data_IF_749917647846
#
_entry.id   IF_749917647846
#
_cell.length_a   1.000
_cell.length_b   1.000
_cell.length_c   1.000
_cell.angle_alpha   90.00
_cell.angle_beta   90.00
_cell.angle_gamma   90.00
#
_symmetry.space_group_name_H-M   'P 1'
#
loop_
_entity.id
_entity.type
_entity.pdbx_description
1 polymer ?
#
# COMPACT_ATOMS: atom_id res chain seq x y z
N UNK A 1 -3.31 11.05 -0.84
CA UNK A 1 -4.02 10.75 -1.10
C UNK A 1 -5.04 10.48 0.31
N UNK A 2 -5.88 11.10 1.32
CA UNK A 2 -6.19 10.11 2.48
C UNK A 2 -7.48 9.41 2.39
N UNK A 3 -7.57 8.58 3.08
CA UNK A 3 -8.03 7.26 3.43
C UNK A 3 -9.76 7.63 2.88
N UNK A 4 -10.04 8.73 3.53
CA UNK A 4 -11.78 9.83 3.28
C UNK A 4 -11.93 10.31 2.12
N UNK A 5 -11.02 10.76 0.93
CA UNK A 5 -11.38 10.45 -0.54
C UNK A 5 -11.47 9.71 -1.21
N UNK A 6 -10.46 8.42 -0.86
CA UNK A 6 -11.29 7.18 -0.91
C UNK A 6 -12.56 6.39 -0.56
N UNK A 7 -12.86 6.74 0.60
CA UNK A 7 -14.27 6.35 0.97
C UNK A 7 -15.25 7.31 0.30
N UNK A 8 -15.09 8.48 0.12
CA UNK A 8 -16.19 9.46 -0.50
C UNK A 8 -16.41 9.03 -1.90
N UNK A 9 -15.41 8.65 -3.05
CA UNK A 9 -15.48 8.27 -4.21
C UNK A 9 -16.23 6.95 -4.42
N UNK A 10 -15.84 6.17 -3.08
CA UNK A 10 -16.62 4.52 -3.06
C UNK A 10 -17.48 4.66 -3.02
N UNK A 11 -18.69 6.16 -1.87
CA UNK A 11 -19.68 5.87 -1.59
C UNK A 11 -20.68 6.52 -2.88
N UNK A 12 -19.91 7.25 -3.38
CA UNK A 12 -20.23 8.20 -4.73
C UNK A 12 -21.51 7.01 -5.79
N UNK A 13 -19.65 6.17 -6.15
CA UNK A 13 -19.62 5.35 -7.22
C UNK A 13 -20.88 4.45 -6.67
N UNK A 14 -20.66 3.55 -5.71
CA UNK A 14 -21.99 2.76 -4.90
C UNK A 14 -23.26 3.06 -5.26
N UNK A 15 -23.25 4.06 -4.43
CA UNK A 15 -24.70 5.18 -4.48
C UNK A 15 -25.85 5.20 -6.67
N UNK A 16 -24.54 5.77 -7.15
CA UNK A 16 -25.25 5.98 -8.79
C UNK A 16 -24.94 4.29 -8.75
N UNK A 17 -24.42 4.13 -9.31
CA UNK A 17 -24.88 2.22 -9.67
C UNK A 17 -25.90 1.76 -9.29
N UNK A 18 -26.14 1.45 -7.94
CA UNK A 18 -27.83 1.21 -7.15
C UNK A 18 -28.29 2.21 -7.79
N UNK A 19 -28.59 3.15 -7.53
CA UNK A 19 -29.72 4.08 -8.09
C UNK A 19 -29.85 4.11 -9.64
N UNK A 20 -29.10 3.74 -10.57
CA UNK A 20 -28.84 3.45 -11.77
C UNK A 20 -29.74 2.09 -12.25
N UNK A 21 -29.30 1.09 -11.30
CA UNK A 21 -30.43 -0.34 -11.42
C UNK A 21 -31.62 -0.42 -11.17
N UNK A 22 -31.75 0.72 -10.03
CA UNK A 22 -33.65 0.69 -9.42
C UNK A 22 -34.48 1.51 -10.96
N UNK A 23 -33.52 2.46 -11.43
CA UNK A 23 -34.39 3.58 -12.92
C UNK A 23 -34.63 2.24 -13.89
N UNK A 24 -33.33 1.69 -14.06
CA UNK A 24 -33.51 0.80 -15.33
C UNK A 24 -34.10 -0.78 -14.81
N UNK A 25 -34.43 -0.99 -13.39
CA UNK A 25 -35.79 -1.65 -13.25
C UNK A 25 -36.88 -1.89 -13.20
N UNK A 26 -37.54 -0.33 -12.52
CA UNK A 26 -38.58 0.78 -12.82
C UNK A 26 -39.20 0.91 -13.94
N UNK A 27 -38.35 1.40 -15.47
CA UNK A 27 -38.52 1.65 -16.59
C UNK A 27 -39.03 0.49 -17.73
N UNK A 28 -38.42 -1.43 -16.99
CA UNK A 28 -38.44 -2.20 -17.62
C UNK A 28 -39.83 -2.82 -16.70
N UNK A 29 -39.97 -2.77 -15.52
CA UNK A 29 -41.24 -2.77 -14.99
C UNK A 29 -42.70 -2.15 -15.72
N UNK A 30 -42.35 -0.72 -15.92
CA UNK A 30 -43.49 -0.01 -16.58
C UNK A 30 -43.81 -0.34 -17.85
N UNK A 31 -42.41 -1.18 -18.49
CA UNK A 31 -43.00 -1.27 -19.90
C UNK A 31 -43.73 -2.54 -20.02
N UNK A 32 -43.96 -3.54 -19.24
CA UNK A 32 -43.94 -4.99 -19.08
C UNK A 32 -45.76 -4.12 -19.04
N UNK A 33 -46.32 -3.76 -18.49
CA UNK A 33 -47.82 -3.05 -17.69
C UNK A 33 -48.61 -2.49 -18.80
N UNK A 34 -48.31 -2.69 -20.27
CA UNK A 34 -49.29 -2.38 -21.51
C UNK A 34 -49.72 -3.58 -21.92
N UNK A 35 -50.56 -3.91 -21.68
CA UNK A 35 -51.26 -4.90 -22.47
C UNK A 35 -52.45 -4.55 -23.34
N UNK A 36 -52.66 -5.55 -24.52
CA UNK A 36 -53.96 -5.11 -25.37
C UNK A 36 -55.31 -6.13 -24.79
N UNK A 37 -56.43 -5.49 -24.89
CA UNK A 37 -57.38 -6.26 -24.07
C UNK A 37 -57.66 -7.68 -24.47
N UNK A 38 -57.56 -8.42 -25.30
CA UNK A 38 -58.31 -9.82 -25.68
C UNK A 38 -57.34 -11.03 -25.44
N UNK A 39 -55.96 -10.45 -24.61
CA UNK A 39 -55.39 -12.16 -24.11
C UNK A 39 -54.93 -11.67 -22.28
N UNK A 40 -55.50 -11.20 -21.59
CA UNK A 40 -55.39 -10.80 -20.13
C UNK A 40 -54.68 -11.76 -19.33
N UNK A 41 -55.62 -13.67 -19.54
CA UNK A 41 -55.23 -14.20 -18.27
C UNK A 41 -53.87 -15.09 -18.25
N UNK A 42 -53.59 -15.28 -20.02
CA UNK A 42 -51.94 -15.58 -20.41
C UNK A 42 -51.07 -14.84 -20.29
N UNK A 43 -51.58 -13.72 -20.01
CA UNK A 43 -50.46 -12.43 -19.92
C UNK A 43 -50.15 -12.34 -18.87
N UNK A 44 -51.01 -12.03 -17.66
CA UNK A 44 -51.10 -12.21 -16.42
C UNK A 44 -49.70 -13.01 -15.70
N UNK A 45 -49.96 -14.41 -15.80
CA UNK A 45 -49.17 -15.90 -15.58
C UNK A 45 -47.84 -15.52 -16.04
N UNK A 46 -47.68 -14.76 -17.09
CA UNK A 46 -46.31 -14.68 -17.92
C UNK A 46 -45.51 -13.72 -17.17
N UNK A 47 -46.68 -12.48 -17.37
CA UNK A 47 -45.64 -11.57 -16.34
C UNK A 47 -45.41 -11.51 -14.73
N UNK A 48 -45.85 -12.36 -13.89
CA UNK A 48 -45.54 -13.11 -12.85
C UNK A 48 -44.12 -13.66 -12.57
N UNK A 49 -44.25 -14.48 -13.82
CA UNK A 49 -43.41 -15.39 -13.78
C UNK A 49 -41.79 -14.51 -14.14
N UNK A 50 -41.73 -14.06 -15.51
CA UNK A 50 -40.84 -12.71 -15.45
C UNK A 50 -40.38 -11.98 -14.31
N UNK A 51 -41.26 -11.34 -13.77
CA UNK A 51 -41.06 -10.39 -12.58
C UNK A 51 -40.45 -11.35 -11.20
N UNK A 52 -41.01 -12.30 -10.58
CA UNK A 52 -39.85 -13.80 -9.89
C UNK A 52 -38.01 -13.83 -10.62
N UNK A 53 -38.34 -13.82 -11.82
CA UNK A 53 -37.07 -14.42 -12.58
C UNK A 53 -36.11 -13.06 -12.44
N UNK A 54 -36.64 -11.49 -12.71
CA UNK A 54 -35.92 -10.62 -12.62
C UNK A 54 -35.59 -10.12 -11.09
N UNK A 55 -36.77 -10.23 -9.89
CA UNK A 55 -36.17 -10.29 -8.56
C UNK A 55 -34.50 -10.96 -7.98
N UNK A 56 -35.38 -12.60 -9.00
CA UNK A 56 -34.22 -13.17 -8.70
C UNK A 56 -32.55 -13.01 -9.01
N UNK A 57 -32.67 -12.17 -10.39
CA UNK A 57 -31.55 -11.89 -10.62
C UNK A 57 -30.57 -10.89 -10.45
N UNK A 58 -31.77 -9.71 -9.94
CA UNK A 58 -30.94 -8.70 -9.47
C UNK A 58 -30.50 -8.99 -7.76
N UNK A 59 -31.12 -9.74 -6.89
CA UNK A 59 -30.81 -10.58 -6.08
C UNK A 59 -29.13 -11.40 -5.68
N UNK A 60 -29.50 -11.64 -7.23
CA UNK A 60 -27.67 -12.78 -7.02
C UNK A 60 -27.31 -11.61 -7.13
N UNK A 61 -27.52 -10.43 -7.92
CA UNK A 61 -25.71 -9.01 -8.45
C UNK A 61 -25.83 -8.32 -7.23
N UNK A 62 -27.19 -8.15 -6.23
CA UNK A 62 -26.83 -7.76 -5.01
C UNK A 62 -26.04 -8.54 -3.84
N UNK A 63 -26.21 -9.62 -3.79
CA UNK A 63 -25.40 -10.49 -3.30
C UNK A 63 -23.93 -10.88 -3.97
N UNK A 64 -24.05 -10.89 -4.90
CA UNK A 64 -22.41 -10.67 -5.14
C UNK A 64 -21.48 -9.58 -4.96
N UNK A 65 -21.98 -8.22 -4.95
CA UNK A 65 -21.65 -7.12 -5.00
C UNK A 65 -21.33 -7.34 -3.26
N UNK A 66 -22.07 -7.35 -2.91
CA UNK A 66 -21.95 -7.27 -1.09
C UNK A 66 -20.77 -8.47 -0.70
N UNK A 67 -20.97 -9.75 -1.44
CA UNK A 67 -19.68 -10.61 -1.10
C UNK A 67 -18.82 -10.31 -1.34
N UNK A 68 -18.47 -9.38 -2.83
CA UNK A 68 -16.88 -9.00 -3.08
C UNK A 68 -16.76 -7.79 -2.34
N UNK A 69 -17.35 -6.89 -1.84
CA UNK A 69 -16.82 -5.80 -0.48
C UNK A 69 -16.56 -6.67 0.87
N UNK A 70 -17.10 -7.28 0.84
CA UNK A 70 -16.87 -8.21 2.86
C UNK A 70 -15.81 -9.11 2.29
N UNK A 71 -15.09 -9.46 1.16
CA UNK A 71 -13.86 -10.42 0.99
C UNK A 71 -12.69 -9.25 1.06
N UNK A 72 -13.07 -8.19 0.20
CA UNK A 72 -11.74 -7.34 0.12
C UNK A 72 -11.59 -6.51 1.35
N UNK A 73 -12.62 -6.23 2.48
CA UNK A 73 -12.67 -5.91 4.00
C UNK A 73 -11.78 -7.04 4.65
N UNK A 74 -11.98 -8.09 4.47
CA UNK A 74 -11.53 -9.47 5.01
C UNK A 74 -9.92 -9.57 4.53
N UNK A 75 -10.04 -9.04 3.25
CA UNK A 75 -8.64 -9.42 2.94
C UNK A 75 -7.95 -8.85 3.29
N UNK A 76 -7.83 -7.10 3.31
CA UNK A 76 -7.08 -6.55 3.75
C UNK A 76 -6.95 -6.45 5.58
N UNK A 77 -7.89 -7.06 6.33
CA UNK A 77 -7.68 -7.03 7.52
C UNK A 77 -7.09 -8.37 7.37
N UNK A 78 -7.12 -9.75 7.15
CA UNK A 78 -6.15 -10.87 6.74
C UNK A 78 -4.38 -10.35 6.79
N UNK A 79 -4.65 -9.24 5.61
CA UNK A 79 -3.55 -8.76 5.42
C UNK A 79 -2.81 -7.84 6.53
N UNK A 80 -3.33 -6.98 7.61
CA UNK A 80 -2.84 -5.99 8.38
C UNK A 80 -2.77 -7.11 9.73
N UNK A 81 -4.03 -8.38 10.31
CA UNK A 81 -4.01 -8.79 11.19
C UNK A 81 -2.75 -10.11 11.04
N UNK A 82 -3.14 -10.85 10.54
CA UNK A 82 -2.49 -12.39 9.99
C UNK A 82 -1.34 -11.47 9.43
N UNK A 83 -0.51 -10.65 9.02
CA UNK A 83 0.80 -10.59 8.86
C UNK A 83 1.45 -9.33 9.96
N UNK A 84 0.37 -9.03 11.10
CA UNK A 84 1.03 -8.45 12.71
C UNK A 84 1.80 -7.04 11.99
N UNK A 85 1.01 -6.70 11.02
CA UNK A 85 2.30 -5.26 10.64
C UNK A 85 2.53 -4.27 11.78
N UNK A 86 1.88 -3.89 12.56
CA UNK A 86 2.31 -3.43 13.87
C UNK A 86 3.53 -3.50 14.41
N UNK A 87 3.58 -5.15 14.81
CA UNK A 87 4.27 -5.75 16.08
C UNK A 87 6.16 -5.59 14.78
N UNK A 88 6.34 -5.58 13.65
CA UNK A 88 7.73 -5.41 13.05
C UNK A 88 7.92 -3.90 13.12
N UNK A 89 9.07 -3.79 12.95
CA UNK A 89 10.15 -2.64 13.01
C UNK A 89 9.79 -2.15 11.43
N UNK A 90 9.65 -0.76 11.23
CA UNK A 90 9.71 -0.56 10.32
C UNK A 90 11.05 0.95 10.13
N UNK A 91 10.95 1.48 8.04
CA UNK A 91 11.75 1.96 8.25
C UNK A 91 11.25 3.13 6.92
N UNK A 92 11.35 4.35 6.54
CA UNK A 92 11.16 5.21 5.61
C UNK A 92 11.77 5.13 4.50
N UNK A 93 11.23 5.57 3.32
CA UNK A 93 12.00 5.68 1.75
C UNK A 93 12.23 6.87 0.94
N UNK A 94 12.36 8.09 2.00
CA UNK A 94 12.07 9.59 1.63
C UNK A 94 12.72 9.90 2.96
N UNK A 95 13.31 11.34 3.18
CA UNK A 95 13.42 12.33 4.44
C UNK A 95 12.17 12.61 4.85
N UNK A 96 11.15 12.93 3.53
CA UNK A 96 10.33 13.69 3.82
C UNK A 96 8.97 12.66 4.77
N UNK A 97 9.02 11.91 4.20
CA UNK A 97 8.57 11.03 5.12
C UNK A 97 9.04 10.31 6.87
N UNK A 98 9.98 10.64 6.41
CA UNK A 98 11.08 10.23 7.87
C UNK A 98 10.35 11.91 8.94
N UNK A 99 10.75 12.99 7.88
CA UNK A 99 10.23 14.37 9.10
C UNK A 99 8.65 14.05 9.61
N UNK A 100 8.14 13.97 8.28
CA UNK A 100 6.26 13.96 8.79
C UNK A 100 6.13 13.26 10.11
N UNK A 101 6.75 11.82 9.93
CA UNK A 101 6.47 10.93 10.55
C UNK A 101 7.59 11.59 12.37
N UNK A 102 7.99 12.59 12.27
CA UNK A 102 8.80 12.78 13.13
C UNK A 102 9.40 11.72 13.67
N UNK A 103 10.27 11.01 12.98
CA UNK A 103 11.27 10.04 13.37
C UNK A 103 12.70 10.75 12.56
N UNK A 104 13.16 11.36 11.66
CA UNK A 104 14.08 11.84 10.66
C UNK A 104 14.82 12.43 12.23
N UNK A 105 16.30 12.28 12.33
CA UNK A 105 17.46 12.60 13.33
C UNK A 105 18.29 13.32 12.45
N UNK A 106 18.84 12.49 11.05
CA UNK A 106 19.93 13.67 10.24
C UNK A 106 19.77 12.71 9.21
N UNK A 107 20.64 13.63 8.25
CA UNK A 107 21.55 13.37 6.96
C UNK A 107 22.84 12.98 7.15
N UNK A 108 23.01 11.45 6.21
CA UNK A 108 24.45 11.14 6.58
C UNK A 108 25.33 11.87 5.27
N UNK A 109 26.54 11.89 5.42
CA UNK A 109 27.31 12.40 4.19
C UNK A 109 27.80 11.24 3.22
N UNK A 110 28.14 11.57 1.93
CA UNK A 110 28.25 10.22 1.15
C UNK A 110 29.01 10.33 0.25
N UNK A 111 29.88 10.04 -0.52
CA UNK A 111 30.15 9.99 -1.71
C UNK A 111 30.24 8.71 -2.90
N UNK A 112 29.28 9.34 -3.80
CA UNK A 112 29.55 8.04 -4.87
C UNK A 112 30.87 8.31 -5.66
N UNK A 113 31.65 6.74 -5.41
CA UNK A 113 33.07 6.58 -5.89
C UNK A 113 32.68 5.78 -7.48
N UNK A 114 32.00 5.10 -7.53
CA UNK A 114 31.72 4.54 -8.84
C UNK A 114 30.61 4.29 -8.80
N UNK A 115 29.55 4.82 -10.24
CA UNK A 115 28.48 4.85 -10.37
C UNK A 115 28.14 4.36 -12.39
N UNK A 116 29.25 3.15 -12.51
CA UNK A 116 29.16 2.67 -14.06
C UNK A 116 27.84 3.03 -14.70
N UNK A 117 27.43 3.99 -15.58
CA UNK A 117 26.24 4.03 -16.45
C UNK A 117 24.81 4.51 -15.47
N UNK A 118 25.22 5.22 -14.21
CA UNK A 118 24.24 5.35 -13.54
C UNK A 118 24.06 7.00 -13.97
N UNK A 119 23.36 8.00 -14.73
CA UNK A 119 23.34 8.90 -14.98
C UNK A 119 21.99 9.40 -14.17
N UNK A 120 22.47 10.58 -13.58
CA UNK A 120 21.13 11.09 -12.33
C UNK A 120 20.55 10.21 -11.24
N UNK A 121 21.51 9.02 -10.78
CA UNK A 121 21.28 8.24 -9.50
C UNK A 121 21.19 9.43 -8.99
N UNK A 122 19.62 9.31 -7.53
CA UNK A 122 19.72 10.13 -6.36
C UNK A 122 19.92 8.87 -5.23
N UNK A 123 20.31 9.56 -4.14
CA UNK A 123 20.69 8.79 -3.23
C UNK A 123 20.97 9.89 -2.21
N UNK A 124 20.30 9.67 -0.91
CA UNK A 124 20.66 10.47 -0.20
C UNK A 124 20.33 9.63 1.16
N UNK A 125 21.53 8.95 2.07
CA UNK A 125 21.73 8.24 3.09
C UNK A 125 21.02 9.26 4.46
N UNK A 126 20.30 8.89 5.49
CA UNK A 126 20.18 9.39 6.55
C UNK A 126 19.76 8.15 7.68
N UNK A 127 19.72 9.04 8.80
CA UNK A 127 19.28 8.26 10.37
C UNK A 127 17.97 8.85 10.70
N UNK A 128 17.25 7.67 11.07
CA UNK A 128 15.99 7.97 11.39
C UNK A 128 15.89 7.07 12.96
N UNK A 129 14.62 7.37 13.99
CA UNK A 129 14.33 6.82 14.87
C UNK A 129 14.11 5.59 14.33
N UNK A 130 13.68 4.03 15.20
CA UNK A 130 12.80 2.57 14.94
C UNK A 130 11.51 3.36 15.16
N UNK A 131 10.71 2.83 14.35
CA UNK A 131 9.53 2.93 14.98
C UNK A 131 8.58 1.80 14.29
N UNK A 132 7.35 1.78 14.53
CA UNK A 132 6.43 0.67 14.40
C UNK A 132 5.13 1.57 14.03
N UNK A 133 3.97 0.79 12.98
CA UNK A 133 2.86 1.48 13.09
C UNK A 133 2.17 0.95 14.15
N UNK A 134 1.13 1.87 13.98
CA UNK A 134 0.24 1.99 15.02
C UNK A 134 -0.92 0.32 14.89
N UNK A 135 -1.45 0.05 15.70
CA UNK A 135 -2.16 -1.43 15.90
C UNK A 135 -3.24 -1.73 14.54
N UNK A 136 -4.06 -0.35 14.62
CA UNK A 136 -4.67 -0.51 13.58
C UNK A 136 -4.51 0.73 11.89
N UNK A 137 -3.32 1.23 12.11
CA UNK A 137 -2.98 2.33 11.06
C UNK A 137 -1.50 2.73 10.74
N UNK A 138 -1.32 2.26 9.47
CA UNK A 138 -0.20 2.68 9.13
C UNK A 138 0.51 4.38 9.10
N UNK A 139 -0.71 5.08 9.35
CA UNK A 139 -0.32 6.68 9.54
C UNK A 139 0.08 7.00 10.83
N UNK A 140 -0.72 6.04 11.94
CA UNK A 140 0.07 6.21 13.47
C UNK A 140 1.63 5.70 13.23
N UNK A 141 2.65 6.47 13.78
CA UNK A 141 3.87 5.86 14.24
C UNK A 141 4.02 5.75 15.72
N UNK A 142 4.43 4.75 16.15
CA UNK A 142 5.08 4.39 17.41
C UNK A 142 6.46 3.90 17.22
N UNK A 143 7.36 5.08 18.30
CA UNK A 143 8.82 4.84 18.44
C UNK A 143 8.96 3.61 19.00
N UNK A 144 10.27 3.15 18.52
CA UNK A 144 10.08 1.51 19.09
C UNK A 144 11.36 1.95 20.24
N UNK A 145 10.83 1.70 21.36
CA UNK A 145 11.98 2.58 22.93
C UNK A 145 12.61 0.86 23.23
N UNK A 146 12.02 0.03 23.05
CA UNK A 146 12.07 -1.17 23.57
C UNK A 146 13.71 -2.24 22.79
N UNK A 147 14.01 -1.32 21.79
CA UNK A 147 14.94 -1.70 20.96
C UNK A 147 16.15 -1.25 21.57
N UNK A 148 17.57 -2.85 21.98
CA UNK A 148 18.69 -1.81 21.63
C UNK A 148 19.57 -1.21 20.64
N UNK A 149 18.66 -0.92 19.28
CA UNK A 149 19.17 -0.45 18.32
C UNK A 149 18.39 0.35 17.92
N UNK A 150 18.26 1.67 18.70
CA UNK A 150 16.89 2.60 18.66
C UNK A 150 16.94 3.72 17.21
N UNK A 151 17.89 3.24 16.54
CA UNK A 151 18.07 3.71 15.33
C UNK A 151 18.08 3.05 14.11
N UNK A 152 17.44 3.52 12.78
CA UNK A 152 17.94 2.89 11.44
C UNK A 152 18.33 3.62 10.72
N UNK A 153 19.42 2.98 10.23
CA UNK A 153 20.16 3.63 8.67
C UNK A 153 19.41 3.36 7.56
N UNK A 154 18.92 4.57 6.85
CA UNK A 154 17.88 4.35 5.87
C UNK A 154 18.38 5.25 4.50
N UNK A 155 17.76 5.26 3.53
CA UNK A 155 17.98 5.91 2.14
C UNK A 155 17.04 6.38 1.82
N UNK A 156 17.27 7.62 0.95
CA UNK A 156 15.99 8.02 0.37
C UNK A 156 16.85 7.67 -1.50
N UNK A 157 16.08 7.37 -2.27
CA UNK A 157 16.98 6.64 -3.82
C UNK A 157 15.36 6.74 -4.86
N UNK A 158 15.94 6.72 -5.76
CA UNK A 158 14.69 7.21 -7.01
C UNK A 158 13.81 5.13 -7.19
N UNK A 159 13.04 4.85 -7.16
CA UNK A 159 12.05 4.24 -7.01
C UNK A 159 11.94 2.88 -7.90
N UNK A 160 12.15 3.51 -9.19
CA UNK A 160 12.11 3.24 -10.49
C UNK A 160 13.15 2.87 -10.96
N UNK A 161 14.26 3.13 -10.48
CA UNK A 161 15.86 2.29 -10.67
C UNK A 161 15.51 0.94 -10.15
N UNK A 162 15.63 0.14 -11.25
CA UNK A 162 15.79 -1.49 -10.99
C UNK A 162 17.28 -1.50 -10.53
N UNK A 163 17.59 -1.41 -9.13
CA UNK A 163 18.54 -1.60 -8.48
C UNK A 163 18.60 -1.97 -7.24
N UNK A 164 19.28 -3.02 -6.38
CA UNK A 164 19.21 -3.05 -5.08
C UNK A 164 20.86 -2.56 -4.17
N UNK A 165 20.73 -2.20 -3.00
CA UNK A 165 21.66 -1.51 -2.40
C UNK A 165 21.81 -2.26 -1.30
N UNK A 166 23.05 -2.66 -1.52
CA UNK A 166 23.57 -4.05 -0.59
C UNK A 166 24.71 -3.50 0.80
N UNK A 167 24.69 -3.60 1.50
CA UNK A 167 26.05 -2.99 2.75
C UNK A 167 27.04 -4.32 2.24
N UNK A 168 28.51 -3.99 1.48
CA UNK A 168 29.73 -5.05 1.94
C UNK A 168 29.51 -5.45 3.00
N UNK A 169 29.67 -6.59 2.80
CA UNK A 169 29.90 -7.69 3.79
C UNK A 169 30.97 -7.69 4.77
N UNK A 170 32.17 -6.94 4.26
CA UNK A 170 33.16 -6.61 5.21
C UNK A 170 32.61 -5.68 6.40
N UNK A 171 31.91 -4.93 5.73
CA UNK A 171 31.57 -3.01 6.31
C UNK A 171 30.40 -3.48 7.33
N UNK A 172 29.64 -4.38 7.12
CA UNK A 172 28.60 -5.52 7.80
C UNK A 172 29.03 -5.57 9.73
N UNK A 173 30.22 -5.60 10.00
CA UNK A 173 30.25 -5.56 11.02
C UNK A 173 30.63 -4.31 11.67
N UNK A 174 30.78 -3.19 10.88
CA UNK A 174 31.00 -1.91 11.35
C UNK A 174 29.73 -1.23 11.95
N UNK A 175 28.53 -1.95 11.44
CA UNK A 175 27.10 -1.29 12.33
C UNK A 175 26.73 -2.16 13.62
N UNK A 176 26.18 -2.04 14.30
CA UNK A 176 25.83 -2.48 15.76
C UNK A 176 25.00 -3.88 15.15
N UNK A 177 24.14 -4.00 14.37
CA UNK A 177 23.60 -4.52 13.86
C UNK A 177 22.87 -4.67 12.40
N UNK A 178 22.73 -5.59 11.89
CA UNK A 178 21.78 -5.42 10.50
C UNK A 178 21.06 -6.91 9.62
N UNK A 179 19.91 -6.49 9.64
CA UNK A 179 19.83 -7.77 8.74
C UNK A 179 19.45 -7.30 7.21
N UNK A 180 19.17 -8.35 5.99
CA UNK A 180 19.07 -8.19 4.28
C UNK A 180 19.40 -6.96 4.44
N UNK A 181 18.35 -6.58 4.56
CA UNK A 181 17.96 -5.45 3.64
C UNK A 181 18.31 -3.36 4.66
N UNK A 182 18.42 -3.69 5.93
CA UNK A 182 18.81 -2.67 7.03
C UNK A 182 19.81 -3.09 7.91
N UNK A 183 20.29 -1.82 8.36
CA UNK A 183 21.52 -1.01 9.22
C UNK A 183 20.47 -0.53 10.62
N UNK A 184 20.96 -1.31 11.34
CA UNK A 184 20.64 -0.55 12.86
C UNK A 184 21.64 -0.28 13.69
N UNK A 185 21.24 0.74 14.46
CA UNK A 185 22.23 1.28 14.83
C UNK A 185 21.46 1.75 16.28
N UNK A 186 22.59 1.69 17.76
CA UNK A 186 22.77 2.33 18.95
C UNK A 186 22.57 3.38 19.36
N UNK A 187 23.51 4.56 18.34
CA UNK A 187 23.75 5.62 18.32
C UNK A 187 23.20 5.99 17.08
N UNK A 188 23.00 7.68 17.08
CA UNK A 188 22.56 8.53 15.83
C UNK A 188 23.89 8.52 14.94
N UNK A 189 25.02 8.07 14.60
CA UNK A 189 26.13 8.26 13.87
C UNK A 189 26.43 6.71 13.38
N UNK A 190 27.31 6.80 12.54
CA UNK A 190 27.50 5.81 11.76
C UNK A 190 29.20 6.14 12.99
N UNK A 191 29.94 4.31 13.16
CA UNK A 191 31.08 4.37 13.95
C UNK A 191 32.32 5.03 13.30
N UNK A 192 32.20 4.02 11.46
CA UNK A 192 33.19 3.85 10.56
C UNK A 192 32.15 4.28 9.40
N UNK A 193 33.52 4.81 8.43
CA UNK A 193 32.39 4.67 6.52
C UNK A 193 31.95 3.08 6.47
N UNK A 194 30.97 3.47 5.93
CA UNK A 194 30.41 1.73 5.35
C UNK A 194 30.54 2.08 4.06
N UNK A 195 30.72 1.04 3.07
CA UNK A 195 30.39 0.83 1.44
C UNK A 195 29.32 0.32 1.31
N UNK A 196 28.49 0.79 0.27
CA UNK A 196 27.19 0.37 -0.21
C UNK A 196 27.57 -0.17 -1.50
N UNK A 197 27.17 -0.99 -2.30
CA UNK A 197 27.21 -1.86 -3.45
C UNK A 197 25.57 -1.62 -4.32
N UNK A 198 26.00 -0.54 -5.34
CA UNK A 198 25.32 -0.35 -6.41
C UNK A 198 24.99 -1.60 -6.85
N UNK A 199 23.54 -2.80 -7.63
CA UNK A 199 23.73 -3.24 -8.17
C UNK A 199 22.40 -3.49 -9.48
N UNK A 200 22.12 -3.16 -10.29
CA UNK A 200 21.27 -3.29 -11.05
C UNK A 200 20.98 -3.83 -12.68
N UNK A 201 20.44 -4.01 -13.10
CA UNK A 201 19.83 -4.88 -14.65
C UNK A 201 20.98 -4.23 -15.10
N UNK A 202 21.47 -4.74 -16.18
CA UNK A 202 22.40 -4.77 -17.25
C UNK A 202 23.55 -4.20 -17.10
N UNK A 203 24.46 -4.78 -16.11
CA UNK A 203 25.91 -4.67 -15.60
C UNK A 203 25.80 -3.14 -14.84
N UNK A 204 24.92 -2.38 -14.17
CA UNK A 204 24.39 -1.44 -13.50
C UNK A 204 25.46 -1.44 -12.17
N UNK A 205 26.40 -1.20 -11.59
CA UNK A 205 27.65 -1.18 -10.65
C UNK A 205 27.99 -0.01 -10.03
N UNK A 206 27.78 -0.11 -9.07
CA UNK A 206 28.63 1.26 -8.53
C UNK A 206 28.57 1.08 -6.81
N UNK A 207 29.69 2.14 -6.13
CA UNK A 207 30.22 1.72 -4.73
C UNK A 207 29.64 3.10 -4.38
N UNK A 208 28.60 3.52 -2.57
CA UNK A 208 28.80 4.31 -2.35
C UNK A 208 29.31 4.21 -0.94
N UNK A 209 30.21 5.46 -0.32
CA UNK A 209 30.81 5.40 0.69
C UNK A 209 29.66 6.33 1.45
N UNK A 210 29.19 6.05 2.95
CA UNK A 210 28.60 6.60 3.43
C UNK A 210 29.08 6.50 5.33
N UNK A 211 29.03 7.96 5.48
CA UNK A 211 29.92 8.51 6.90
C UNK A 211 28.76 9.58 7.98
#
# INVERSE_FOLDING_TARGET
MSSILIELQYHIHVNISIYLIIKIADHLIIKLETPSIINQKRSRTLLIKMKKRLIIFISIILLGTLLYYTFGIFSSSVGWYGYQKWKYRRGTTTIEKSKQRKVFVKELNYKIVDSLNLKGFHFKPYIEKGFRYGYHSMEDTRIDNFSHYPYNLSYERNKNDSISLDIFSDDKKKLDSCDIVWGYLKQPYLQDTIRIKINGAGNQKGIIKVW
#
